data_IF_251962488083
#
_entry.id   IF_251962488083
#
_cell.length_a   1.000
_cell.length_b   1.000
_cell.length_c   1.000
_cell.angle_alpha   90.00
_cell.angle_beta   90.00
_cell.angle_gamma   90.00
#
_symmetry.space_group_name_H-M   'P 1'
#
loop_
_entity.id
_entity.type
_entity.pdbx_description
1 polymer ?
#
# COMPACT_ATOMS: atom_id res chain seq x y z
N UNK A 1 15.85 0.33 -13.59
CA UNK A 1 15.77 0.29 -12.23
C UNK A 1 15.55 1.40 -11.35
N UNK A 2 14.76 1.10 -10.71
CA UNK A 2 14.26 2.72 -9.87
C UNK A 2 14.85 2.10 -8.55
N UNK A 3 15.92 2.62 -8.27
CA UNK A 3 16.63 2.40 -6.81
C UNK A 3 15.38 3.43 -6.04
N UNK A 4 14.94 2.47 -5.45
CA UNK A 4 14.17 3.02 -4.01
C UNK A 4 14.86 3.45 -3.14
N UNK A 5 15.00 4.27 -2.61
CA UNK A 5 15.70 5.10 -1.56
C UNK A 5 14.86 4.93 -0.88
N UNK A 6 13.61 5.01 -0.78
CA UNK A 6 12.53 4.82 0.69
C UNK A 6 12.14 3.90 1.41
N UNK A 7 12.02 4.07 3.02
CA UNK A 7 11.27 2.99 3.22
C UNK A 7 10.39 1.86 2.64
N UNK A 8 10.76 0.69 3.09
CA UNK A 8 10.03 -0.32 2.84
C UNK A 8 9.12 -1.61 3.42
N UNK A 9 8.13 -1.51 3.72
CA UNK A 9 7.70 -2.56 3.99
C UNK A 9 7.12 -4.00 3.56
N UNK A 10 7.53 -4.76 3.69
CA UNK A 10 7.52 -6.64 3.39
C UNK A 10 6.18 -6.87 4.04
N UNK A 11 5.22 -7.57 3.72
CA UNK A 11 4.75 -8.35 4.38
C UNK A 11 3.98 -9.73 3.92
N UNK A 12 3.66 -10.93 4.40
CA UNK A 12 3.27 -12.47 3.88
C UNK A 12 2.98 -13.05 4.81
N UNK A 13 1.98 -14.01 4.30
CA UNK A 13 0.84 -14.67 4.83
C UNK A 13 -0.39 -14.34 4.87
N UNK A 14 -1.23 -15.26 4.67
CA UNK A 14 -2.87 -14.52 4.39
C UNK A 14 -3.23 -13.85 5.99
N UNK A 15 -4.35 -13.16 6.42
CA UNK A 15 -4.64 -12.06 7.47
C UNK A 15 -4.79 -10.85 7.60
N UNK A 16 -5.54 -10.58 8.01
CA UNK A 16 -5.39 -8.48 8.44
C UNK A 16 -4.80 -8.46 9.59
N UNK A 17 -3.98 -7.08 9.40
CA UNK A 17 -2.53 -6.56 9.74
C UNK A 17 -3.03 -5.23 10.30
N UNK A 18 -3.48 -4.44 10.60
CA UNK A 18 -3.19 -3.44 11.12
C UNK A 18 -2.27 -2.85 11.60
N UNK A 19 -1.74 -1.74 10.92
CA UNK A 19 -0.52 -1.22 11.15
C UNK A 19 -0.73 0.52 11.00
N UNK A 20 0.50 1.50 11.17
CA UNK A 20 0.38 2.52 10.76
C UNK A 20 1.84 2.74 10.28
N UNK A 21 1.81 3.37 8.65
CA UNK A 21 2.81 3.76 7.97
C UNK A 21 2.57 4.85 6.97
N UNK A 22 3.25 5.95 7.05
CA UNK A 22 3.03 7.01 6.31
C UNK A 22 4.14 7.15 5.27
N UNK A 23 3.69 8.43 4.20
CA UNK A 23 4.80 8.94 3.37
C UNK A 23 4.14 7.64 2.32
N UNK A 24 3.66 7.04 2.22
CA UNK A 24 3.46 5.37 0.84
C UNK A 24 3.23 6.21 0.05
N UNK A 25 3.89 6.23 -1.17
CA UNK A 25 3.53 6.35 -2.56
C UNK A 25 3.15 5.09 -3.62
N UNK A 26 3.72 4.16 -3.24
CA UNK A 26 3.54 2.81 -4.15
C UNK A 26 3.25 1.20 -3.09
N UNK A 27 2.55 0.80 -3.96
CA UNK A 27 1.62 -0.48 -3.62
C UNK A 27 1.95 -1.95 -4.67
N UNK A 28 2.54 -2.77 -3.76
CA UNK A 28 3.21 -3.59 -4.29
C UNK A 28 2.76 -4.75 -4.30
N UNK A 29 2.18 -5.90 -5.12
CA UNK A 29 1.41 -7.55 -4.47
C UNK A 29 2.81 -8.49 -5.20
N UNK A 30 2.83 -9.52 -4.60
CA UNK A 30 3.88 -10.56 -5.26
C UNK A 30 2.46 -11.84 -5.64
N UNK A 31 2.74 -12.66 -5.19
CA UNK A 31 1.81 -14.02 -5.79
C UNK A 31 0.46 -13.77 -4.39
N UNK A 32 0.33 -13.05 -4.34
CA UNK A 32 -1.19 -13.05 -3.19
C UNK A 32 -2.08 -11.80 -4.15
N UNK A 33 -3.21 -12.03 -3.41
CA UNK A 33 -4.49 -10.99 -3.69
C UNK A 33 -4.03 -10.03 -2.93
N UNK A 34 -4.06 -8.66 -2.45
CA UNK A 34 -3.77 -7.87 -1.27
C UNK A 34 -4.80 -6.71 -1.27
N UNK A 35 -5.41 -6.62 -0.28
CA UNK A 35 -6.52 -5.50 0.28
C UNK A 35 -5.12 -3.95 0.55
N UNK A 36 -4.80 -2.80 0.20
CA UNK A 36 -4.65 -2.23 1.08
C UNK A 36 -5.64 -0.86 1.71
N UNK A 37 -6.24 -0.55 2.98
CA UNK A 37 -7.15 0.64 3.05
C UNK A 37 -5.89 1.68 3.98
N UNK A 38 -6.24 2.91 3.49
CA UNK A 38 -5.20 4.15 3.59
C UNK A 38 -6.16 5.67 3.46
N UNK A 39 -5.51 6.43 4.14
CA UNK A 39 -5.81 7.72 4.23
C UNK A 39 -4.86 8.58 2.88
N UNK A 40 -5.55 9.26 2.41
CA UNK A 40 -4.89 9.94 1.49
C UNK A 40 -4.49 11.23 2.36
N UNK A 41 -2.75 11.41 2.30
CA UNK A 41 -2.78 12.84 3.58
C UNK A 41 -3.00 14.19 3.24
N UNK A 42 -2.75 14.08 1.42
CA UNK A 42 -3.49 15.63 0.72
C UNK A 42 -4.39 15.83 1.39
N UNK A 43 -5.56 15.46 0.99
CA UNK A 43 -6.94 15.61 1.10
C UNK A 43 -7.54 14.75 2.38
N UNK A 44 -7.36 13.89 3.00
CA UNK A 44 -8.16 13.38 4.02
C UNK A 44 -8.90 12.29 3.15
N UNK A 45 -8.85 11.81 2.11
CA UNK A 45 -9.80 10.94 1.41
C UNK A 45 -9.42 9.19 2.22
N UNK A 46 -10.67 8.16 2.05
CA UNK A 46 -10.30 7.20 2.84
C UNK A 46 -10.86 6.47 1.30
N UNK A 47 -9.52 5.80 1.43
CA UNK A 47 -9.50 5.00 -0.27
C UNK A 47 -9.16 3.47 0.28
N UNK A 48 -9.72 2.42 -0.30
CA UNK A 48 -9.48 1.18 -0.64
C UNK A 48 -8.69 0.92 -1.74
N UNK A 49 -7.58 -0.08 -1.78
CA UNK A 49 -6.92 -0.07 -3.45
C UNK A 49 -6.90 -2.21 -2.99
N UNK A 50 -7.24 -3.12 -4.11
CA UNK A 50 -7.12 -4.42 -4.17
C UNK A 50 -6.13 -4.65 -5.38
N UNK A 51 -5.04 -5.18 -5.12
CA UNK A 51 -4.29 -5.15 -5.77
C UNK A 51 -4.06 -6.98 -6.18
N UNK A 52 -4.46 -7.56 -7.75
CA UNK A 52 -4.48 -8.75 -8.15
C UNK A 52 -2.81 -9.39 -8.21
N UNK A 53 -2.33 -10.88 -8.48
CA UNK A 53 -1.15 -10.99 -8.18
C UNK A 53 0.02 -10.29 -9.25
N UNK A 54 1.03 -10.12 -8.64
CA UNK A 54 2.03 -9.46 -9.32
C UNK A 54 1.60 -7.81 -9.81
N UNK A 55 1.31 -7.29 -9.16
CA UNK A 55 0.58 -5.66 -9.79
C UNK A 55 1.26 -4.93 -8.77
N UNK A 56 1.42 -3.50 -9.52
CA UNK A 56 1.89 -2.39 -8.69
C UNK A 56 0.83 -1.65 -8.59
N UNK A 57 1.51 -0.55 -7.81
CA UNK A 57 0.27 0.94 -8.32
C UNK A 57 0.53 1.86 -7.93
N UNK A 58 0.62 2.97 -7.95
CA UNK A 58 1.52 4.38 -7.70
C UNK A 58 0.12 5.17 -7.30
N UNK A 59 0.12 6.15 -6.36
CA UNK A 59 -0.53 7.40 -6.02
C UNK A 59 -0.11 8.25 -7.83
N UNK A 60 -1.20 9.53 -7.10
CA UNK A 60 -0.63 10.43 -8.55
C UNK A 60 0.56 11.21 -7.65
N UNK A 61 0.91 11.52 -8.74
CA UNK A 61 2.24 12.44 -7.99
C UNK A 61 2.21 13.71 -7.26
N UNK A 62 2.78 13.36 -5.98
CA UNK A 62 2.84 14.59 -4.65
C UNK A 62 1.79 13.73 -4.14
N UNK A 63 0.90 13.05 -4.33
CA UNK A 63 0.38 12.14 -3.31
C UNK A 63 1.03 11.25 -2.41
N UNK A 64 0.32 11.09 -0.99
CA UNK A 64 0.62 9.97 -0.22
C UNK A 64 0.11 9.84 0.77
N UNK A 65 0.26 8.13 1.12
CA UNK A 65 -0.61 7.77 1.57
C UNK A 65 -0.20 6.98 3.45
N UNK A 66 -1.47 7.56 4.54
CA UNK A 66 -1.37 6.80 5.63
C UNK A 66 -1.56 5.45 5.62
N UNK A 67 -1.22 4.43 5.36
CA UNK A 67 -2.41 2.89 5.55
C UNK A 67 -2.47 2.36 7.01
N UNK A 68 -3.32 2.53 6.92
CA UNK A 68 -3.80 1.75 8.45
C UNK A 68 -4.27 -0.06 8.19
N UNK A 69 -4.16 -0.42 7.63
CA UNK A 69 -4.51 -2.05 6.99
C UNK A 69 -4.03 -2.51 6.34
N UNK A 70 -3.77 -3.93 6.56
CA UNK A 70 -3.60 -4.85 5.26
C UNK A 70 -4.22 -5.88 5.26
N UNK A 71 -4.89 -6.53 4.31
CA UNK A 71 -5.34 -7.55 3.91
C UNK A 71 -4.90 -8.56 3.09
N UNK A 72 -3.80 -9.79 3.54
CA UNK A 72 -3.39 -10.57 2.78
C UNK A 72 -4.69 -11.49 2.65
N UNK A 73 -5.60 -12.37 1.61
CA UNK A 73 -6.17 -13.15 1.08
C UNK A 73 -5.25 -14.71 0.57
#
# INVERSE_FOLDING_TARGET
METSTGNRMCFANAGSLPISFNDVMHFHSGNNVVKFSYIVAENGCYCEVTLQKWENRSLTWGWHAHVYNVLIY
#
